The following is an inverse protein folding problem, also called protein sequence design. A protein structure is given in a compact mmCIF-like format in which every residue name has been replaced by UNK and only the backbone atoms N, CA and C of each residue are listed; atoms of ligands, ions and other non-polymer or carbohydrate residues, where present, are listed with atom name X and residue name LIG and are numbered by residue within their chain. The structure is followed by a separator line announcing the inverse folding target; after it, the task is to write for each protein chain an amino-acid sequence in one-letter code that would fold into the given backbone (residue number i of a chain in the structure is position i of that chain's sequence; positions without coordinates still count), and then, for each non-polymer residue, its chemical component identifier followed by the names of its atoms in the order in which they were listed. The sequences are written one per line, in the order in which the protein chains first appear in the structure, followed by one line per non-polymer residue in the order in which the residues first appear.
data_IF_638832973011
#
_entry.id   IF_638832973011
#
_cell.length_a   1.000
_cell.length_b   1.000
_cell.length_c   1.000
_cell.angle_alpha   90.00
_cell.angle_beta   90.00
_cell.angle_gamma   90.00
#
_symmetry.space_group_name_H-M   'P 1'
#
loop_
_entity.id
_entity.type
_entity.pdbx_description
1 polymer ?
#
# COMPACT_ATOMS: atom_id res chain seq x y z
N UNK A 1 -3.73 -4.90 13.85
CA UNK A 1 -2.48 -5.40 14.39
C UNK A 1 -2.31 -4.68 15.51
N UNK A 2 -1.68 -4.46 16.54
CA UNK A 2 -1.91 -3.69 17.81
C UNK A 2 -1.34 -2.69 16.83
N UNK A 3 -1.74 -1.36 18.25
CA UNK A 3 -1.62 0.50 17.14
C UNK A 3 -0.12 0.38 17.27
N UNK A 4 1.00 0.24 17.86
CA UNK A 4 1.77 0.49 17.17
C UNK A 4 2.37 -0.02 15.97
N UNK A 5 2.20 -1.34 15.38
CA UNK A 5 2.71 -1.38 14.23
C UNK A 5 1.49 -0.95 13.21
N UNK A 6 0.48 -0.79 13.31
CA UNK A 6 -0.52 -0.11 12.64
C UNK A 6 -0.21 1.24 12.39
N UNK A 7 0.59 1.75 12.80
CA UNK A 7 1.33 3.56 13.00
C UNK A 7 2.20 3.19 11.97
N UNK A 8 3.02 2.07 12.02
CA UNK A 8 4.26 1.35 11.12
C UNK A 8 4.11 1.43 10.29
N UNK A 9 3.26 0.63 9.74
CA UNK A 9 2.60 -0.02 8.02
C UNK A 9 1.85 1.44 7.86
N UNK A 10 1.26 2.03 8.56
CA UNK A 10 0.88 3.49 8.08
C UNK A 10 1.72 4.40 7.41
N UNK A 11 2.38 4.55 8.10
CA UNK A 11 4.01 5.74 7.62
C UNK A 11 4.53 5.39 6.40
N UNK A 12 5.12 3.35 7.22
CA UNK A 12 5.20 2.85 5.33
C UNK A 12 4.51 2.80 3.90
N UNK A 13 3.31 2.65 4.09
CA UNK A 13 2.59 2.82 3.28
C UNK A 13 2.26 4.41 2.44
N UNK A 14 2.64 4.83 3.14
CA UNK A 14 2.48 6.89 3.13
C UNK A 14 4.09 7.16 1.84
N UNK A 15 5.13 6.48 2.91
CA UNK A 15 6.32 6.33 2.19
C UNK A 15 6.19 6.01 0.33
N UNK A 16 5.98 4.74 0.50
CA UNK A 16 5.66 4.05 -0.88
C UNK A 16 4.65 4.68 -1.63
N UNK A 17 3.75 5.37 -1.28
CA UNK A 17 2.51 6.10 -2.17
C UNK A 17 3.74 7.74 -2.54
N UNK A 18 4.42 8.28 -1.53
CA UNK A 18 5.13 8.88 -2.40
C UNK A 18 6.12 8.22 -3.25
N UNK A 19 6.81 7.39 -3.54
CA UNK A 19 7.49 6.63 -4.21
C UNK A 19 7.25 6.56 -5.67
N UNK A 20 6.11 6.40 -5.56
CA UNK A 20 4.75 6.05 -6.55
C UNK A 20 4.45 7.10 -7.55
N UNK A 21 4.30 8.26 -6.61
CA UNK A 21 4.00 9.79 -8.01
C UNK A 21 4.30 9.50 -9.08
N UNK A 22 3.99 9.70 -9.98
CA UNK A 22 4.00 9.64 -11.34
C UNK A 22 4.62 8.35 -12.09
N UNK A 23 4.31 7.05 -11.14
CA UNK A 23 5.15 5.75 -11.45
C UNK A 23 3.85 5.04 -11.94
N UNK A 24 2.55 5.14 -11.70
CA UNK A 24 1.49 4.40 -11.93
C UNK A 24 1.09 4.32 -13.82
N UNK A 25 0.98 3.57 -14.02
CA UNK A 25 0.36 3.49 -15.35
C UNK A 25 -0.93 4.37 -15.61
N UNK A 26 -1.40 4.77 -16.62
CA UNK A 26 -2.11 5.17 -16.63
C UNK A 26 -3.54 4.60 -17.30
N UNK A 27 -5.08 5.31 -16.48
CA UNK A 27 -6.16 5.07 -16.81
C UNK A 27 -7.16 5.41 -17.24
N UNK A 28 -7.88 5.02 -18.24
CA UNK A 28 -9.64 6.02 -18.49
C UNK A 28 -10.12 6.47 -17.82
N UNK A 29 -9.82 5.96 -16.72
CA UNK A 29 -10.79 6.07 -15.74
C UNK A 29 -10.77 7.05 -14.16
N UNK A 30 -9.12 7.34 -15.08
CA UNK A 30 -8.25 8.45 -14.16
C UNK A 30 -7.51 9.50 -15.08
N UNK A 31 -8.26 10.15 -15.54
CA UNK A 31 -7.72 11.66 -16.41
C UNK A 31 -6.35 12.20 -16.19
N UNK A 32 -6.16 12.13 -14.90
CA UNK A 32 -5.22 13.16 -13.91
C UNK A 32 -4.48 12.54 -13.41
N UNK A 33 -4.16 11.09 -13.60
CA UNK A 33 -3.59 10.20 -13.09
C UNK A 33 -4.20 9.36 -11.94
N UNK A 34 -3.88 8.40 -11.65
CA UNK A 34 -3.66 7.64 -10.25
C UNK A 34 -3.61 8.04 -8.98
N UNK A 35 -4.32 8.06 -7.75
CA UNK A 35 -3.78 8.69 -6.49
C UNK A 35 -2.78 7.39 -6.12
N UNK A 36 -1.38 7.39 -5.60
CA UNK A 36 -0.84 5.91 -5.31
C UNK A 36 -0.79 5.72 -4.01
N UNK A 37 -1.42 6.54 -3.02
CA UNK A 37 -1.64 6.88 -1.85
C UNK A 37 -2.74 5.54 -1.60
N UNK A 38 -3.99 6.45 -2.18
CA UNK A 38 -4.82 5.29 -2.42
C UNK A 38 -4.95 3.93 -3.18
N UNK A 39 -3.87 3.76 -4.36
CA UNK A 39 -3.64 2.95 -4.87
C UNK A 39 -2.92 2.06 -3.66
N UNK A 40 -1.99 1.97 -2.98
CA UNK A 40 -1.12 1.04 -2.16
C UNK A 40 -2.49 0.59 -0.94
N UNK A 41 -2.80 1.27 -0.27
CA UNK A 41 -3.89 0.89 0.49
C UNK A 41 -5.48 0.16 0.11
N UNK A 42 -5.38 0.33 -1.25
CA UNK A 42 -6.42 -0.80 -2.07
C UNK A 42 -6.08 -2.01 -2.11
N UNK A 43 -4.33 -2.04 -3.08
CA UNK A 43 -3.71 -3.26 -3.09
C UNK A 43 -3.58 -4.00 -1.59
N UNK A 44 -3.36 -3.11 -0.40
CA UNK A 44 -3.15 -4.04 0.87
C UNK A 44 -4.12 -4.62 1.26
N UNK A 45 -5.02 -3.82 1.23
CA UNK A 45 -6.64 -4.42 1.42
C UNK A 45 -7.13 -5.80 0.63
N UNK A 46 -6.75 -5.73 -0.77
CA UNK A 46 -7.17 -6.59 -1.35
C UNK A 46 -6.12 -7.85 -1.26
N UNK A 47 -4.98 -7.77 -1.34
CA UNK A 47 -4.03 -9.11 -0.88
C UNK A 47 -4.42 -9.55 0.27
N UNK A 48 -4.73 -9.12 1.67
CA UNK A 48 -4.85 -9.60 2.57
C UNK A 48 -5.96 -9.90 3.08
N UNK A 49 -7.37 -9.32 2.42
CA UNK A 49 -8.62 -9.34 2.52
C UNK A 49 -8.94 -8.61 3.55
N UNK A 50 -8.55 -7.50 4.14
CA UNK A 50 -8.60 -7.07 5.27
C UNK A 50 -8.12 -5.71 5.07
N UNK A 51 -8.27 -4.84 6.19
CA UNK A 51 -7.33 -3.33 6.28
C UNK A 51 -6.19 -3.54 6.96
N UNK A 52 -4.82 -3.02 7.06
CA UNK A 52 -4.14 -3.13 7.61
C UNK A 52 -4.52 -2.89 9.13
N UNK A 53 -4.88 -2.58 9.73
CA UNK A 53 -5.02 -2.27 11.00
C UNK A 53 -5.81 -3.88 11.26
N UNK A 54 -6.43 -4.26 10.86
CA UNK A 54 -6.92 -5.61 11.13
C UNK A 54 -5.99 -7.33 10.95
N UNK A 55 -5.09 -6.43 9.70
CA UNK A 55 -4.08 -7.92 9.78
C UNK A 55 -3.40 -8.18 11.60
N UNK A 56 -3.33 -9.43 11.59
CA UNK A 56 -2.64 -10.45 12.79
C UNK A 56 -1.28 -9.41 12.59
N UNK A 57 -0.30 -9.50 13.83
CA UNK A 57 0.96 -9.30 14.12
C UNK A 57 1.85 -9.79 13.47
N UNK A 58 1.74 -11.23 13.27
CA UNK A 58 2.62 -12.17 12.86
C UNK A 58 3.30 -11.69 11.21
N UNK A 59 2.03 -11.03 10.80
CA UNK A 59 1.98 -10.74 9.20
C UNK A 59 2.70 -9.43 9.02
N UNK A 60 2.87 -9.08 9.86
CA UNK A 60 3.59 -7.72 9.55
C UNK A 60 4.70 -7.78 8.59
N UNK A 61 5.65 -8.61 8.11
CA UNK A 61 6.50 -8.72 7.61
C UNK A 61 6.05 -8.46 6.21
N UNK A 62 5.45 -9.42 5.95
CA UNK A 62 4.48 -9.93 5.08
C UNK A 62 3.48 -8.94 4.21
N UNK A 63 3.05 -8.16 4.80
CA UNK A 63 2.64 -6.50 4.76
C UNK A 63 3.80 -5.87 4.41
N UNK A 64 4.63 -5.44 5.25
CA UNK A 64 6.08 -5.15 4.68
C UNK A 64 6.41 -5.06 2.71
N UNK A 65 7.18 -6.61 3.16
CA UNK A 65 7.33 -6.87 1.72
C UNK A 65 6.49 -6.94 0.78
N UNK A 66 5.06 -7.05 0.59
CA UNK A 66 4.12 -6.74 -0.59
C UNK A 66 3.86 -5.29 -0.71
N UNK A 67 4.03 -3.96 0.41
CA UNK A 67 4.58 -2.62 -0.22
C UNK A 67 5.85 -2.21 -0.86
N UNK A 68 7.05 -3.46 -0.48
CA UNK A 68 7.68 -3.05 -1.07
C UNK A 68 7.88 -3.75 -2.82
N UNK A 69 7.22 -4.91 -2.79
CA UNK A 69 6.92 -5.52 -4.23
C UNK A 69 6.19 -5.00 -4.84
N UNK A 70 5.15 -4.00 -4.12
CA UNK A 70 4.26 -2.55 -5.27
C UNK A 70 5.07 -1.81 -5.65
N UNK A 71 6.12 -1.28 -4.62
CA UNK A 71 6.95 -0.34 -5.59
C UNK A 71 8.07 -0.10 -6.21
N UNK A 72 8.31 -1.96 -6.35
CA UNK A 72 8.70 -2.24 -7.23
C UNK A 72 8.25 -2.62 -8.78
N UNK A 73 7.08 -2.79 -8.51
CA UNK A 73 6.26 -3.27 -9.65
C UNK A 73 4.97 -1.93 -9.98
N UNK A 74 4.97 -0.77 -10.44
CA UNK A 74 4.18 -0.54 -9.94
C UNK A 74 2.74 -0.81 -11.29
N UNK A 75 1.84 -0.80 -10.66
CA UNK A 75 0.69 -1.31 -11.66
C UNK A 75 -0.75 -0.52 -11.35
#
# INVERSE_FOLDING_TARGET
MNEANSRLIWSYMQEAGGMLVGKLPPSKHHPSGRNPYAHVAICVKKKFGKSYKEIPDEMFNDVIEYINFLVENPS
#
